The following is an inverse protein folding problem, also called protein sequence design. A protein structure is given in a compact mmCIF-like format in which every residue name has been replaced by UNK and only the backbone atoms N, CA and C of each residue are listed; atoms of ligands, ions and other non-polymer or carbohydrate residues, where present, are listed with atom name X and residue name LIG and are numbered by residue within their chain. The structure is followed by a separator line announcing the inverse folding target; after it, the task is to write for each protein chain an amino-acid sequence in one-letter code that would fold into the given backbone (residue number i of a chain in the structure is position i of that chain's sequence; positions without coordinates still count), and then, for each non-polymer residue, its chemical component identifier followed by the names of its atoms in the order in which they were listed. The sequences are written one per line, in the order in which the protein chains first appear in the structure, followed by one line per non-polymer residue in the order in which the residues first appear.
data_IF_051147837051
#
_entry.id   IF_051147837051
#
_cell.length_a   1.000
_cell.length_b   1.000
_cell.length_c   1.000
_cell.angle_alpha   90.00
_cell.angle_beta   90.00
_cell.angle_gamma   90.00
#
_symmetry.space_group_name_H-M   'P 1'
#
loop_
_entity.id
_entity.type
_entity.pdbx_description
1 polymer ?
#
# COMPACT_ATOMS: atom_id res chain seq x y z
N UNK A 1 -3.52 19.32 5.68
CA UNK A 1 -2.05 18.46 6.12
C UNK A 1 -2.41 17.06 5.92
N UNK A 2 -1.47 16.32 5.89
CA UNK A 2 -1.42 15.16 5.83
C UNK A 2 -1.50 14.69 7.58
N UNK A 3 -2.52 13.38 7.65
CA UNK A 3 -2.42 12.46 8.74
C UNK A 3 -1.41 12.02 9.09
N UNK A 4 -0.50 12.52 9.96
CA UNK A 4 0.96 11.64 10.68
C UNK A 4 0.40 10.73 11.66
N UNK A 5 0.25 9.51 10.88
CA UNK A 5 0.29 8.39 11.88
C UNK A 5 1.56 7.98 13.10
N UNK A 6 1.27 7.72 13.86
CA UNK A 6 2.50 7.43 15.31
C UNK A 6 3.41 6.75 15.16
N UNK A 7 3.80 6.05 13.63
CA UNK A 7 4.97 5.47 13.11
C UNK A 7 5.66 6.15 11.83
N UNK A 8 4.88 7.35 11.10
CA UNK A 8 5.69 7.92 9.82
C UNK A 8 4.82 6.99 8.64
N UNK A 9 4.00 6.18 8.96
CA UNK A 9 3.41 5.42 8.42
C UNK A 9 2.95 6.43 6.87
N UNK A 10 2.50 6.07 5.93
CA UNK A 10 1.25 6.41 4.76
C UNK A 10 0.10 5.99 5.27
N UNK A 11 -1.32 6.58 4.94
CA UNK A 11 -2.65 6.35 4.50
C UNK A 11 -2.47 4.39 3.93
N UNK A 12 -1.85 4.30 2.56
CA UNK A 12 -1.58 3.57 1.96
C UNK A 12 -1.14 2.58 2.72
N UNK A 13 0.29 2.32 4.01
CA UNK A 13 0.84 1.54 4.29
C UNK A 13 -0.54 0.78 5.13
N UNK A 14 -0.92 1.35 5.90
CA UNK A 14 -1.65 1.42 7.61
C UNK A 14 -3.23 0.71 6.80
N UNK A 15 -3.78 1.54 5.43
CA UNK A 15 -4.77 0.48 4.62
C UNK A 15 -4.64 -1.09 4.47
N UNK A 16 -3.34 -1.17 3.15
CA UNK A 16 -3.25 -2.50 3.26
C UNK A 16 -2.41 -3.54 4.45
N UNK A 17 -1.93 -3.07 5.29
CA UNK A 17 -1.68 -3.83 6.53
C UNK A 17 -3.10 -3.90 7.48
N UNK A 18 -3.71 -3.47 7.44
CA UNK A 18 -5.25 -3.42 7.89
C UNK A 18 -6.20 -4.43 6.90
N UNK A 19 -5.90 -4.41 5.75
CA UNK A 19 -6.62 -5.44 5.09
C UNK A 19 -6.56 -6.45 4.96
N UNK A 20 -5.06 -7.05 5.11
CA UNK A 20 -4.30 -8.14 5.28
C UNK A 20 -4.72 -8.54 6.70
N UNK A 21 -3.99 -7.91 7.84
CA UNK A 21 -4.37 -8.49 9.16
C UNK A 21 -5.93 -8.65 9.44
N UNK A 22 -6.77 -8.31 8.70
CA UNK A 22 -8.76 -8.47 8.72
C UNK A 22 -8.74 -9.44 8.08
N UNK A 23 -7.95 -10.02 6.89
CA UNK A 23 -8.17 -10.77 5.68
C UNK A 23 -9.86 -10.54 4.94
N UNK A 24 -10.23 -8.94 5.09
CA UNK A 24 -11.62 -8.55 4.63
C UNK A 24 -11.36 -8.22 3.11
N UNK A 25 -11.95 -8.31 2.35
CA UNK A 25 -11.72 -7.87 0.87
C UNK A 25 -12.54 -6.13 0.80
N UNK A 26 -12.05 -5.61 -0.56
CA UNK A 26 -11.84 -4.08 -0.71
C UNK A 26 -13.46 -3.69 -0.57
N UNK A 27 -14.71 -4.95 -1.11
CA UNK A 27 -15.85 -4.17 -1.43
C UNK A 27 -16.31 -4.11 -0.31
N UNK A 28 -16.32 -4.64 1.08
CA UNK A 28 -17.12 -4.08 2.29
C UNK A 28 -16.45 -3.05 2.81
N UNK A 29 -15.40 -2.49 2.87
CA UNK A 29 -14.69 -1.07 2.51
C UNK A 29 -15.28 -0.06 2.10
N UNK A 30 -15.20 -0.21 0.43
CA UNK A 30 -15.73 0.72 -0.31
C UNK A 30 -17.27 1.05 -0.25
N UNK A 31 -18.29 -0.24 0.17
CA UNK A 31 -19.64 -0.22 0.80
C UNK A 31 -19.90 0.81 1.47
N UNK A 32 -19.33 0.66 3.08
CA UNK A 32 -19.23 1.14 4.27
C UNK A 32 -18.76 2.61 3.86
N UNK A 33 -17.78 2.90 2.94
CA UNK A 33 -16.96 3.75 2.36
C UNK A 33 -18.55 4.66 1.60
N UNK A 34 -19.34 4.45 1.32
CA UNK A 34 -20.63 4.54 0.92
C UNK A 34 -21.48 4.53 1.40
N UNK A 35 -21.85 4.16 2.79
CA UNK A 35 -22.93 4.33 3.66
C UNK A 35 -23.75 3.26 3.72
N UNK A 36 -23.29 2.18 2.90
CA UNK A 36 -23.46 0.95 3.05
C UNK A 36 -22.83 0.11 3.99
N UNK A 37 -23.33 -0.56 5.24
CA UNK A 37 -22.69 -0.69 6.15
C UNK A 37 -22.91 -2.39 6.00
N UNK A 38 -21.95 -3.11 6.40
CA UNK A 38 -22.44 -4.59 6.63
C UNK A 38 -21.88 -5.12 8.22
N UNK A 39 -22.40 -6.28 8.64
CA UNK A 39 -22.02 -6.88 10.42
C UNK A 39 -20.87 -7.39 10.20
N UNK A 40 -20.30 -7.49 9.01
CA UNK A 40 -19.20 -8.32 8.67
C UNK A 40 -17.47 -8.38 9.81
N UNK A 41 -17.26 -9.15 10.59
CA UNK A 41 -16.84 -9.16 11.45
C UNK A 41 -15.39 -8.34 11.23
N UNK A 42 -14.36 -9.19 10.17
CA UNK A 42 -13.56 -8.93 9.44
C UNK A 42 -13.44 -7.30 9.04
N UNK A 43 -14.22 -6.40 8.95
CA UNK A 43 -14.26 -5.63 8.57
C UNK A 43 -14.43 -4.60 9.74
N UNK A 44 -15.05 -5.05 10.92
CA UNK A 44 -14.85 -4.38 12.24
C UNK A 44 -13.68 -4.24 12.86
N UNK A 45 -12.42 -5.15 12.77
CA UNK A 45 -11.29 -5.65 12.77
C UNK A 45 -10.21 -4.93 11.50
N UNK A 46 -10.81 -5.06 10.23
CA UNK A 46 -10.18 -3.15 9.81
C UNK A 46 -10.37 -2.12 10.39
N UNK A 47 -11.05 -1.68 10.27
CA UNK A 47 -11.58 -0.47 11.14
C UNK A 47 -10.70 -0.56 12.45
N UNK A 48 -10.78 -1.13 13.47
CA UNK A 48 -10.02 -1.12 14.46
C UNK A 48 -8.22 -1.32 13.87
N UNK A 49 -8.18 -1.53 13.21
CA UNK A 49 -6.47 -1.84 13.02
C UNK A 49 -6.18 -0.34 12.83
N UNK A 50 -7.27 -0.17 11.44
CA UNK A 50 -7.25 0.98 10.90
C UNK A 50 -6.74 2.48 11.94
N UNK A 51 -7.50 2.39 12.89
CA UNK A 51 -7.86 3.74 13.97
C UNK A 51 -6.72 3.63 15.12
N UNK A 52 -6.13 2.19 14.66
CA UNK A 52 -5.12 1.85 15.88
C UNK A 52 -3.62 2.21 14.79
N UNK A 53 -3.24 2.61 13.82
CA UNK A 53 -2.49 2.81 13.41
C UNK A 53 -1.95 4.28 13.48
N UNK A 54 -2.95 4.98 13.07
CA UNK A 54 -3.36 6.65 13.60
C UNK A 54 -3.41 6.68 14.85
N UNK A 55 -3.30 5.66 15.98
CA UNK A 55 -3.22 6.40 17.29
C UNK A 55 -4.42 7.16 18.10
N UNK A 56 -5.86 6.56 16.92
CA UNK A 56 -7.03 7.04 17.61
C UNK A 56 -7.60 6.23 18.54
N UNK A 57 -7.51 5.16 18.45
CA UNK A 57 -7.44 3.87 20.01
C UNK A 57 -6.32 4.32 20.99
N UNK A 58 -6.57 4.36 21.95
CA UNK A 58 -5.73 3.70 23.05
C UNK A 58 -5.34 2.35 22.52
N UNK A 59 -4.35 1.76 23.94
CA UNK A 59 -4.14 0.12 23.74
C UNK A 59 -5.54 -0.36 24.77
N UNK A 60 -5.83 -0.17 25.61
CA UNK A 60 -7.40 -0.39 25.69
C UNK A 60 -8.67 -0.65 25.11
N UNK A 61 -8.45 0.24 23.94
CA UNK A 61 -9.27 0.12 23.01
C UNK A 61 -10.26 1.62 22.28
N UNK A 62 -9.91 2.47 23.47
CA UNK A 62 -11.21 3.41 23.60
C UNK A 62 -10.44 4.44 22.77
N UNK A 63 -10.78 5.51 22.32
CA UNK A 63 -10.95 6.11 21.86
C UNK A 63 -10.27 7.70 22.20
N UNK A 64 -9.09 8.27 21.17
CA UNK A 64 -8.52 9.22 21.94
C UNK A 64 -9.05 10.50 20.71
N UNK A 65 -10.07 11.17 21.81
CA UNK A 65 -10.29 12.41 21.38
C UNK A 65 -9.62 13.38 20.73
N UNK A 66 -8.53 13.83 21.71
CA UNK A 66 -7.24 14.62 21.61
C UNK A 66 -6.81 14.75 20.30
N UNK A 67 -6.56 13.03 19.31
CA UNK A 67 -5.72 12.74 18.43
C UNK A 67 -6.77 12.91 17.50
N UNK A 68 -8.02 12.65 17.59
CA UNK A 68 -9.32 12.52 16.25
C UNK A 68 -9.35 14.37 16.14
N UNK A 69 -9.04 14.80 17.17
CA UNK A 69 -9.33 16.19 17.12
C UNK A 69 -7.94 17.07 16.33
N UNK A 70 -6.77 16.75 16.87
CA UNK A 70 -5.72 17.02 15.92
C UNK A 70 -5.53 16.70 14.38
N UNK A 71 -6.57 15.32 14.21
CA UNK A 71 -6.62 14.81 13.12
C UNK A 71 -7.52 15.48 12.16
N UNK A 72 -8.32 15.90 12.65
CA UNK A 72 -9.27 16.53 11.75
C UNK A 72 -9.42 18.08 11.36
N UNK A 73 -8.29 18.91 12.63
CA UNK A 73 -8.09 19.81 12.57
C UNK A 73 -6.71 20.10 11.51
N UNK A 74 -5.95 19.44 11.33
CA UNK A 74 -5.18 18.73 9.94
C UNK A 74 -5.40 19.32 8.34
N UNK A 75 -7.38 18.79 8.47
CA UNK A 75 -7.40 18.97 7.41
C UNK A 75 -8.83 19.69 6.99
N UNK A 76 -9.33 20.06 7.70
CA UNK A 76 -10.36 20.79 7.61
C UNK A 76 -10.14 22.28 8.34
N UNK A 77 -11.09 23.54 7.66
CA UNK A 77 -11.16 24.80 7.89
C UNK A 77 -11.77 25.48 9.29
N UNK A 78 -13.03 24.47 9.06
CA UNK A 78 -14.42 24.60 9.81
C UNK A 78 -14.32 23.25 10.93
N UNK A 79 -13.68 23.54 11.87
CA UNK A 79 -13.61 22.62 12.91
C UNK A 79 -15.19 22.54 14.18
N UNK A 80 -15.70 23.38 14.35
CA UNK A 80 -16.22 23.13 15.26
C UNK A 80 -17.78 22.69 14.99
N UNK A 81 -18.06 22.02 14.11
CA UNK A 81 -19.35 20.98 13.17
C UNK A 81 -18.83 19.74 13.44
N UNK A 82 -17.32 19.51 13.54
CA UNK A 82 -16.77 18.43 12.87
C UNK A 82 -16.14 17.67 14.64
N UNK A 83 -16.03 18.71 15.65
CA UNK A 83 -15.35 18.39 16.61
C UNK A 83 -17.19 17.62 17.82
N UNK A 84 -18.16 18.56 17.38
CA UNK A 84 -19.43 17.96 17.76
C UNK A 84 -19.41 16.61 17.21
N UNK A 85 -19.47 16.46 16.11
CA UNK A 85 -19.44 14.79 15.86
C UNK A 85 -18.84 13.96 16.63
N UNK A 86 -17.69 14.70 16.39
CA UNK A 86 -16.54 13.16 17.45
C UNK A 86 -17.60 12.95 18.49
N UNK A 87 -17.75 13.95 19.63
CA UNK A 87 -18.42 13.66 20.68
C UNK A 87 -19.36 12.72 20.89
N UNK A 88 -20.23 13.51 19.78
CA UNK A 88 -21.46 12.84 19.92
C UNK A 88 -21.37 11.38 19.72
N UNK A 89 -20.68 10.58 18.66
CA UNK A 89 -20.24 9.44 18.05
C UNK A 89 -19.73 8.84 19.47
N UNK A 90 -18.79 9.40 20.20
CA UNK A 90 -17.98 8.90 21.23
C UNK A 90 -18.85 8.08 22.02
N UNK A 91 -20.05 9.76 22.25
CA UNK A 91 -20.86 9.23 23.58
C UNK A 91 -21.82 7.88 23.42
N UNK A 92 -22.04 8.25 22.02
CA UNK A 92 -23.13 6.77 21.22
C UNK A 92 -22.81 5.46 21.84
N UNK A 93 -21.66 5.64 20.44
CA UNK A 93 -20.43 4.68 20.99
C UNK A 93 -20.29 4.15 22.57
N UNK A 94 -20.03 4.67 23.54
CA UNK A 94 -19.79 4.25 25.25
C UNK A 94 -20.64 3.50 25.78
N UNK A 95 -22.32 3.78 25.53
CA UNK A 95 -23.46 3.40 25.62
C UNK A 95 -23.66 2.05 24.92
N UNK A 96 -23.31 1.25 23.90
CA UNK A 96 -23.31 0.49 23.74
C UNK A 96 -22.55 -0.74 23.82
N UNK A 97 -23.32 -2.01 24.08
CA UNK A 97 -22.57 -3.28 24.63
C UNK A 97 -21.87 -3.54 23.63
N UNK A 98 -20.94 -2.66 23.07
CA UNK A 98 -19.95 -3.61 22.03
C UNK A 98 -18.89 -4.01 22.21
N UNK A 99 -18.21 -4.85 21.48
CA UNK A 99 -16.87 -5.13 21.84
C UNK A 99 -15.96 -4.69 21.69
N UNK A 100 -14.63 -4.20 22.12
CA UNK A 100 -13.25 -3.51 21.81
C UNK A 100 -13.12 -3.09 20.37
N UNK A 101 -13.06 -4.58 19.68
CA UNK A 101 -13.27 -4.81 18.05
C UNK A 101 -14.12 -4.07 17.63
N UNK A 102 -15.45 -3.49 17.77
CA UNK A 102 -16.46 -2.69 17.42
C UNK A 102 -16.35 -1.70 17.35
N UNK A 103 -15.46 -0.59 18.29
CA UNK A 103 -15.69 0.42 18.82
C UNK A 103 -14.92 1.66 17.72
N UNK A 104 -14.19 1.15 16.97
CA UNK A 104 -13.93 1.97 15.81
C UNK A 104 -14.63 2.02 14.66
N UNK A 105 -15.81 0.57 14.10
CA UNK A 105 -16.19 0.60 13.32
C UNK A 105 -17.78 1.20 13.62
N UNK A 106 -18.28 1.18 15.10
CA UNK A 106 -19.55 1.88 15.26
C UNK A 106 -19.32 3.31 15.46
N UNK A 107 -17.79 3.79 15.65
CA UNK A 107 -17.73 5.28 15.97
C UNK A 107 -17.82 5.69 14.41
N UNK A 108 -16.84 4.96 13.41
CA UNK A 108 -16.88 5.00 12.22
C UNK A 108 -18.17 5.22 11.54
N UNK A 109 -19.03 4.31 12.05
CA UNK A 109 -20.61 4.44 11.49
C UNK A 109 -21.45 5.71 11.90
N UNK A 110 -21.57 5.87 13.10
CA UNK A 110 -21.58 7.28 13.61
C UNK A 110 -21.68 8.21 13.28
N UNK A 111 -20.40 8.92 12.89
CA UNK A 111 -19.34 10.11 12.88
C UNK A 111 -20.00 10.23 11.20
N UNK A 112 -19.75 8.78 10.32
CA UNK A 112 -20.54 9.17 9.10
C UNK A 112 -21.48 10.01 8.61
N UNK A 113 -22.14 9.10 9.53
CA UNK A 113 -23.94 9.40 9.25
C UNK A 113 -24.29 11.08 9.83
N UNK A 114 -23.67 11.19 10.81
CA UNK A 114 -23.21 12.51 11.46
C UNK A 114 -22.64 13.74 10.99
N UNK A 115 -21.68 13.19 9.35
CA UNK A 115 -21.00 13.85 8.94
C UNK A 115 -21.76 14.01 7.70
N UNK A 116 -22.75 13.38 7.19
CA UNK A 116 -23.38 13.36 5.64
C UNK A 116 -23.75 14.73 5.21
N UNK A 117 -23.66 15.65 6.38
CA UNK A 117 -23.56 17.51 5.59
C UNK A 117 -21.70 17.90 5.71
N UNK A 118 -20.81 16.92 5.99
CA UNK A 118 -19.73 17.88 6.07
C UNK A 118 -18.68 17.22 5.01
N UNK A 119 -17.74 17.69 4.44
CA UNK A 119 -16.72 17.36 3.14
C UNK A 119 -15.74 17.04 3.74
N UNK A 120 -15.39 16.22 5.22
CA UNK A 120 -14.51 15.27 5.76
C UNK A 120 -14.53 14.00 4.68
N UNK A 121 -15.45 13.25 4.21
CA UNK A 121 -15.41 12.18 3.21
C UNK A 121 -14.27 12.54 1.55
N UNK A 122 -14.65 13.75 1.39
CA UNK A 122 -14.03 13.91 0.28
C UNK A 122 -12.74 13.70 0.24
N UNK A 123 -12.02 14.54 1.57
CA UNK A 123 -10.21 14.20 1.74
C UNK A 123 -10.14 12.22 1.55
N UNK A 124 -10.77 11.38 2.38
CA UNK A 124 -10.50 10.45 2.59
C UNK A 124 -10.79 9.41 1.06
N UNK A 125 -12.08 10.06 0.42
CA UNK A 125 -12.02 9.87 -0.88
C UNK A 125 -11.22 10.39 -2.01
N UNK A 126 -10.81 11.34 -1.83
CA UNK A 126 -9.75 12.25 -2.58
C UNK A 126 -8.14 11.38 -2.59
N UNK A 127 -7.95 10.63 -0.96
CA UNK A 127 -6.98 9.95 -1.07
C UNK A 127 -7.17 8.09 -1.50
N UNK A 128 -7.97 7.81 -1.72
CA UNK A 128 -8.18 6.73 -2.07
C UNK A 128 -8.67 6.64 -3.38
N UNK A 129 -9.01 7.86 -4.03
CA UNK A 129 -9.13 8.09 -5.36
C UNK A 129 -7.94 8.39 -6.50
N UNK A 130 -6.91 8.98 -5.47
CA UNK A 130 -5.69 9.46 -6.28
C UNK A 130 -4.58 8.30 -6.86
N UNK A 131 -5.24 6.98 -6.01
CA UNK A 131 -4.15 5.88 -5.91
C UNK A 131 -4.53 4.67 -7.31
N UNK A 132 -6.03 5.03 -7.67
CA UNK A 132 -6.79 3.79 -8.81
C UNK A 132 -5.56 4.33 -10.27
N UNK A 133 -4.98 5.60 -10.36
CA UNK A 133 -4.31 6.07 -11.69
C UNK A 133 -2.98 4.97 -11.86
N UNK A 134 -2.18 5.18 -10.83
CA UNK A 134 -1.29 3.86 -11.12
C UNK A 134 -1.24 2.34 -10.93
N UNK A 135 -2.38 1.81 -10.07
CA UNK A 135 -2.76 0.48 -10.10
C UNK A 135 -4.07 0.26 -10.97
N UNK A 136 -4.66 1.21 -11.77
CA UNK A 136 -5.60 1.15 -12.78
C UNK A 136 -5.51 -0.08 -13.97
N UNK A 137 -4.09 -0.77 -14.25
CA UNK A 137 -4.02 -1.76 -15.01
C UNK A 137 -3.68 -3.07 -13.94
N UNK A 138 -3.43 -3.27 -12.84
CA UNK A 138 -3.62 -4.08 -12.00
C UNK A 138 -4.88 -4.40 -11.91
N UNK A 139 -5.19 -5.75 -11.98
CA UNK A 139 -6.35 -6.41 -11.42
C UNK A 139 -6.21 -6.28 -9.31
N UNK A 140 -7.47 -6.20 -9.17
CA UNK A 140 -7.57 -5.46 -7.71
C UNK A 140 -6.60 -6.69 -6.59
N UNK A 141 -6.57 -8.05 -7.02
CA UNK A 141 -5.63 -8.73 -6.79
C UNK A 141 -3.99 -9.06 -6.98
N UNK A 142 -3.84 -8.41 -7.86
CA UNK A 142 -2.20 -8.29 -7.98
C UNK A 142 -1.98 -7.12 -7.75
N UNK A 143 -2.78 -5.76 -7.40
CA UNK A 143 -2.11 -4.83 -6.97
C UNK A 143 -2.30 -4.84 -4.97
N UNK A 144 -3.15 -5.98 -4.50
CA UNK A 144 -2.93 -6.02 -3.46
C UNK A 144 -1.74 -7.18 -3.15
N UNK A 145 -1.43 -7.81 -3.64
CA UNK A 145 0.18 -8.99 -3.88
C UNK A 145 0.91 -8.04 -4.32
N UNK A 146 0.94 -7.44 -4.71
CA UNK A 146 2.18 -5.86 -5.23
C UNK A 146 2.26 -5.85 -3.16
N UNK A 147 1.42 -4.74 -3.20
CA UNK A 147 1.39 -3.67 -1.95
C UNK A 147 1.89 -5.10 -0.45
N UNK A 148 1.46 -5.86 -0.47
CA UNK A 148 1.40 -6.99 0.74
C UNK A 148 3.17 -7.42 0.46
N UNK A 149 3.45 -7.29 -0.47
CA UNK A 149 4.73 -7.81 -0.59
C UNK A 149 5.47 -6.96 -0.35
N UNK A 150 5.88 -5.33 -1.17
CA UNK A 150 6.57 -4.73 -0.44
C UNK A 150 6.46 -3.78 0.91
N UNK A 151 5.25 -4.04 1.65
CA UNK A 151 5.27 -3.67 2.79
C UNK A 151 5.73 -4.38 4.02
N UNK A 152 5.28 -6.09 3.91
CA UNK A 152 5.97 -6.75 4.58
C UNK A 152 7.81 -6.86 4.28
N UNK A 153 7.91 -6.77 2.87
CA UNK A 153 9.30 -6.69 2.90
C UNK A 153 10.40 -5.32 3.50
N UNK A 154 9.55 -4.33 3.28
CA UNK A 154 9.77 -2.93 4.15
C UNK A 154 10.20 -2.73 5.46
N UNK A 155 9.33 -3.02 6.40
CA UNK A 155 9.08 -3.78 7.30
C UNK A 155 10.00 -4.49 8.04
N UNK A 156 9.93 -6.02 7.44
CA UNK A 156 11.26 -6.65 7.71
C UNK A 156 12.59 -6.59 7.18
N UNK A 157 12.93 -5.00 6.71
CA UNK A 157 14.38 -4.78 6.50
C UNK A 157 14.39 -3.85 7.17
N UNK A 158 13.79 -2.86 7.98
CA UNK A 158 14.00 -1.42 8.23
C UNK A 158 14.62 -0.57 7.32
N UNK A 159 14.06 -0.84 6.01
CA UNK A 159 14.49 -0.04 5.33
C UNK A 159 13.83 1.18 5.07
N UNK A 160 14.22 2.60 4.79
CA UNK A 160 13.55 3.90 4.58
C UNK A 160 12.97 3.97 3.42
N UNK A 161 11.89 4.35 3.44
CA UNK A 161 11.10 4.48 2.36
C UNK A 161 11.94 5.37 1.17
N UNK A 162 12.80 6.53 1.50
CA UNK A 162 13.07 6.83 0.52
C UNK A 162 14.28 6.44 -0.09
N UNK A 163 15.05 5.20 0.13
CA UNK A 163 16.11 4.68 -0.50
C UNK A 163 15.02 3.48 -1.34
N UNK A 164 14.11 2.96 -1.16
CA UNK A 164 13.16 2.49 -2.21
C UNK A 164 13.04 2.88 -3.33
N UNK A 165 12.44 4.89 -2.87
CA UNK A 165 11.91 5.23 -3.96
C UNK A 165 12.75 5.88 -5.05
N UNK A 166 14.26 6.05 -4.37
CA UNK A 166 15.25 6.61 -4.84
C UNK A 166 15.93 5.31 -5.75
N UNK A 167 15.91 3.99 -5.42
CA UNK A 167 15.85 3.06 -6.36
C UNK A 167 14.81 2.68 -7.47
N UNK A 168 13.90 2.77 -7.34
CA UNK A 168 13.10 2.73 -8.98
C UNK A 168 13.18 3.93 -9.67
N UNK A 169 13.75 4.82 -9.09
CA UNK A 169 14.52 5.77 -10.06
C UNK A 169 15.96 5.78 -10.65
N UNK A 170 16.32 4.84 -10.55
CA UNK A 170 17.73 4.11 -10.92
C UNK A 170 18.89 5.07 -9.74
N UNK A 171 17.82 5.63 -8.59
CA UNK A 171 19.00 6.56 -7.73
C UNK A 171 19.55 5.26 -6.73
N UNK A 172 20.78 4.38 -7.28
CA UNK A 172 21.28 3.35 -5.98
C UNK A 172 21.71 4.03 -4.63
N UNK A 173 21.65 3.12 -3.77
CA UNK A 173 22.63 3.22 -2.27
C UNK A 173 22.79 1.96 -2.27
N UNK A 174 24.43 2.17 -1.64
CA UNK A 174 25.09 0.79 -0.95
C UNK A 174 23.99 -0.03 0.57
N UNK A 175 22.83 0.37 1.05
CA UNK A 175 22.64 0.20 1.83
C UNK A 175 22.19 -0.78 2.26
N UNK A 176 22.49 -1.73 3.30
CA UNK A 176 22.33 -3.06 3.06
C UNK A 176 20.67 -3.43 3.80
N UNK A 177 20.24 -2.80 4.12
CA UNK A 177 18.65 -2.43 4.69
C UNK A 177 17.81 -2.86 3.28
N UNK A 178 18.35 -1.93 2.20
CA UNK A 178 17.57 -1.50 0.89
C UNK A 178 18.31 -3.40 0.23
N UNK A 179 19.52 -4.15 -0.03
CA UNK A 179 19.56 -5.11 -0.31
C UNK A 179 18.46 -6.47 0.67
N UNK A 180 18.27 -6.09 1.84
CA UNK A 180 17.46 -6.93 2.50
C UNK A 180 15.80 -7.02 1.89
N UNK A 181 15.76 -5.72 1.61
CA UNK A 181 13.93 -5.29 1.11
C UNK A 181 14.09 -6.13 -0.39
N UNK A 182 14.85 -6.03 -0.84
CA UNK A 182 15.05 -6.68 -2.06
C UNK A 182 15.33 -8.61 -2.02
N UNK A 183 15.71 -8.88 -1.44
CA UNK A 183 16.08 -10.10 -0.85
C UNK A 183 14.58 -10.47 -0.30
N UNK A 184 14.03 -10.09 0.23
CA UNK A 184 12.28 -10.52 0.88
C UNK A 184 11.66 -10.45 0.12
N UNK A 185 11.16 -9.60 -0.97
CA UNK A 185 11.00 -9.46 -1.83
C UNK A 185 11.07 -9.98 -3.33
N UNK A 186 12.03 -10.85 -3.25
CA UNK A 186 12.39 -11.76 -4.52
C UNK A 186 12.32 -13.14 -3.65
N UNK A 187 12.30 -13.49 -2.29
CA UNK A 187 11.29 -14.47 -1.86
C UNK A 187 9.94 -14.88 -1.90
N UNK A 188 9.71 -13.82 -1.92
CA UNK A 188 7.86 -13.87 -1.89
C UNK A 188 7.59 -13.88 -2.95
N UNK A 189 8.65 -13.39 -4.09
CA UNK A 189 7.90 -13.61 -5.48
C UNK A 189 8.54 -15.42 -6.07
N UNK A 190 9.16 -16.05 -5.34
CA UNK A 190 9.98 -17.32 -5.57
C UNK A 190 10.99 -17.12 -6.41
N UNK A 191 11.61 -15.84 -6.48
CA UNK A 191 12.99 -15.61 -7.86
C UNK A 191 13.66 -15.41 -7.25
N UNK A 192 13.89 -15.88 -6.35
CA UNK A 192 15.28 -16.30 -5.69
C UNK A 192 14.76 -17.68 -4.10
N UNK A 193 15.75 -18.38 -4.30
CA UNK A 193 15.31 -19.19 -3.13
C UNK A 193 16.20 -19.26 -2.11
N UNK A 194 16.26 -20.18 -1.07
CA UNK A 194 16.67 -19.74 0.28
C UNK A 194 18.35 -19.75 0.65
N UNK A 195 18.83 -20.45 -0.15
CA UNK A 195 20.61 -20.49 -0.84
C UNK A 195 21.10 -19.17 -1.39
N UNK A 196 20.19 -18.39 -2.24
CA UNK A 196 20.38 -17.11 -2.22
C UNK A 196 20.64 -17.33 -4.37
N UNK A 197 19.84 -18.40 -4.87
CA UNK A 197 19.90 -18.43 -6.09
C UNK A 197 18.81 -18.00 -6.99
N UNK A 198 18.93 -17.52 -7.98
CA UNK A 198 17.78 -16.81 -8.73
C UNK A 198 17.20 -18.01 -9.91
N UNK A 199 15.60 -18.12 -9.73
CA UNK A 199 14.87 -18.83 -10.63
C UNK A 199 14.59 -18.27 -11.90
N UNK A 200 15.49 -18.27 -12.65
CA UNK A 200 15.09 -17.85 -13.95
C UNK A 200 14.42 -18.30 -14.67
N UNK A 201 13.75 -19.75 -14.65
CA UNK A 201 12.51 -20.26 -15.10
C UNK A 201 11.19 -19.42 -14.28
N UNK A 202 11.42 -19.19 -13.38
CA UNK A 202 10.40 -18.90 -12.43
C UNK A 202 9.95 -17.36 -12.75
N UNK A 203 11.02 -16.42 -13.14
CA UNK A 203 10.85 -15.35 -13.23
C UNK A 203 9.84 -14.90 -14.87
N UNK A 204 10.85 -16.09 -15.89
CA UNK A 204 10.38 -16.52 -17.36
C UNK A 204 8.78 -16.44 -17.68
N UNK A 205 8.73 -17.78 -16.90
CA UNK A 205 7.25 -18.06 -16.17
C UNK A 205 6.01 -17.18 -16.06
N UNK A 206 6.44 -16.02 -15.30
CA UNK A 206 6.08 -15.17 -14.12
C UNK A 206 5.43 -13.57 -15.32
N UNK A 207 6.13 -13.61 -16.85
CA UNK A 207 5.67 -12.74 -17.91
C UNK A 207 4.39 -13.40 -18.62
N UNK A 208 3.25 -12.40 -18.87
CA UNK A 208 2.39 -13.08 -19.15
C UNK A 208 2.53 -12.93 -20.94
N UNK A 209 1.60 -13.66 -21.49
CA UNK A 209 2.12 -14.93 -22.65
C UNK A 209 1.87 -13.53 -23.74
N UNK A 210 0.36 -12.56 -23.45
CA UNK A 210 0.14 -11.70 -24.11
C UNK A 210 0.40 -9.80 -24.17
N UNK A 211 1.99 -10.20 -23.26
CA UNK A 211 2.45 -9.05 -22.90
C UNK A 211 3.52 -8.33 -24.14
N UNK A 212 3.38 -7.12 -24.88
CA UNK A 212 3.55 -6.47 -25.77
C UNK A 212 5.57 -6.72 -25.56
N UNK A 213 6.28 -6.48 -24.12
CA UNK A 213 6.90 -5.89 -24.06
C UNK A 213 8.02 -7.48 -23.57
N UNK A 214 7.30 -8.63 -23.25
CA UNK A 214 7.98 -9.80 -23.00
C UNK A 214 9.06 -9.99 -23.82
N UNK A 215 9.48 -10.14 -25.54
CA UNK A 215 11.08 -9.68 -25.20
C UNK A 215 11.91 -9.03 -24.97
N UNK A 216 11.71 -7.88 -24.52
CA UNK A 216 12.32 -7.39 -23.94
C UNK A 216 13.08 -7.69 -22.60
N UNK A 217 11.68 -7.92 -21.79
CA UNK A 217 12.34 -8.89 -20.69
C UNK A 217 12.58 -9.44 -20.49
N UNK A 218 12.80 -10.57 -20.99
CA UNK A 218 13.15 -12.26 -21.40
C UNK A 218 14.64 -11.59 -21.35
N UNK A 219 14.84 -10.71 -22.16
CA UNK A 219 16.19 -10.49 -22.92
C UNK A 219 16.74 -9.99 -21.41
N UNK A 220 16.10 -8.68 -21.18
CA UNK A 220 16.87 -8.63 -19.46
C UNK A 220 17.19 -9.22 -18.39
N UNK A 221 16.16 -9.96 -18.49
CA UNK A 221 16.31 -11.51 -17.36
C UNK A 221 17.59 -12.30 -17.59
N UNK A 222 17.95 -12.56 -18.57
CA UNK A 222 19.20 -13.46 -19.84
C UNK A 222 20.25 -12.95 -19.65
N UNK A 223 20.11 -11.36 -19.83
CA UNK A 223 21.26 -10.89 -19.61
C UNK A 223 21.62 -10.81 -17.76
N UNK A 224 21.46 -10.27 -17.38
CA UNK A 224 20.95 -10.11 -15.76
C UNK A 224 21.09 -11.49 -14.69
N UNK A 225 21.00 -12.35 -15.18
CA UNK A 225 21.01 -13.60 -14.78
C UNK A 225 22.17 -14.05 -14.12
N UNK A 226 23.33 -13.45 -14.61
CA UNK A 226 24.90 -13.86 -14.77
C UNK A 226 25.45 -12.46 -13.16
N UNK A 227 24.46 -12.12 -12.59
CA UNK A 227 24.81 -11.51 -11.48
C UNK A 227 25.17 -11.70 -10.16
N UNK A 228 26.49 -12.21 -9.69
CA UNK A 228 26.97 -13.11 -8.86
C UNK A 228 28.08 -12.29 -8.27
N UNK A 229 27.28 -11.68 -6.91
CA UNK A 229 27.70 -11.38 -5.42
C UNK A 229 27.76 -12.37 -3.84
N UNK A 230 28.23 -11.74 -3.05
CA UNK A 230 28.72 -12.84 -2.03
C UNK A 230 27.35 -13.51 -0.70
N UNK A 231 26.61 -12.37 -1.29
CA UNK A 231 25.03 -12.70 -0.25
C UNK A 231 23.89 -12.80 -1.45
N UNK A 232 22.84 -13.73 -1.08
CA UNK A 232 22.00 -13.81 -1.38
C UNK A 232 20.82 -12.17 -1.88
N UNK A 233 21.06 -11.09 -0.70
CA UNK A 233 20.73 -9.54 -0.45
C UNK A 233 21.43 -9.39 -1.63
N UNK A 234 22.65 -9.26 -1.79
CA UNK A 234 23.51 -8.36 -2.75
C UNK A 234 23.03 -8.96 -4.08
N UNK A 235 22.74 -10.59 -4.14
CA UNK A 235 22.32 -10.98 -5.43
C UNK A 235 20.81 -10.25 -5.82
N UNK A 236 19.83 -10.47 -5.22
CA UNK A 236 18.48 -9.94 -5.35
C UNK A 236 18.66 -7.80 -5.81
N UNK A 237 19.54 -7.40 -5.15
CA UNK A 237 19.73 -6.21 -5.04
C UNK A 237 20.14 -5.69 -6.77
N UNK A 238 21.65 -6.62 -7.13
CA UNK A 238 22.36 -6.34 -7.89
C UNK A 238 21.72 -6.66 -9.15
N UNK A 239 20.73 -7.93 -9.06
CA UNK A 239 19.93 -8.34 -10.43
C UNK A 239 18.80 -7.22 -10.31
N UNK A 240 18.45 -6.93 -9.22
CA UNK A 240 17.63 -5.80 -9.60
C UNK A 240 17.79 -4.34 -10.47
N UNK A 241 18.97 -4.15 -9.81
CA UNK A 241 19.62 -2.69 -10.77
C UNK A 241 20.40 -3.08 -12.15
N UNK A 242 20.48 -4.40 -12.92
CA UNK A 242 20.88 -4.71 -13.83
C UNK A 242 19.56 -4.92 -14.37
N UNK A 243 18.26 -5.93 -14.39
CA UNK A 243 17.18 -5.69 -14.66
C UNK A 243 16.42 -4.35 -15.28
N UNK A 244 16.42 -2.83 -14.05
CA UNK A 244 16.27 -2.09 -14.28
C UNK A 244 16.90 -1.74 -15.25
N UNK A 245 18.51 -1.64 -15.74
CA UNK A 245 19.24 -0.78 -16.63
C UNK A 245 18.81 -1.20 -17.91
N UNK A 246 18.65 -2.34 -17.76
CA UNK A 246 18.35 -3.37 -19.43
C UNK A 246 16.76 -2.56 -19.79
N UNK A 247 16.01 -2.59 -19.17
CA UNK A 247 14.34 -2.26 -19.59
C UNK A 247 15.06 -0.68 -19.54
N UNK A 248 15.40 0.26 -18.86
CA UNK A 248 15.81 1.38 -19.14
C UNK A 248 15.97 1.80 -20.24
N UNK A 249 16.78 1.06 -20.51
CA UNK A 249 17.55 1.10 -22.23
C UNK A 249 16.75 0.69 -23.10
N UNK A 250 14.91 0.20 -22.96
CA UNK A 250 13.95 0.29 -23.79
C UNK A 250 13.41 1.33 -23.97
N UNK A 251 13.08 1.97 -24.62
CA UNK A 251 12.00 2.55 -25.48
C UNK A 251 11.22 2.73 -24.48
N UNK A 252 10.57 2.00 -23.75
CA UNK A 252 9.62 1.43 -22.75
C UNK A 252 9.32 2.39 -21.61
N UNK A 253 10.38 3.15 -21.29
CA UNK A 253 10.79 4.11 -19.76
C UNK A 253 9.52 5.97 -20.15
N UNK A 254 10.18 5.94 -21.33
CA UNK A 254 9.48 7.21 -21.96
C UNK A 254 8.20 7.21 -22.23
N UNK A 255 7.33 6.19 -22.99
CA UNK A 255 6.21 5.77 -23.03
C UNK A 255 5.71 6.34 -21.42
N UNK A 256 5.39 5.59 -20.54
CA UNK A 256 5.32 5.38 -18.90
C UNK A 256 5.62 6.81 -18.16
N UNK A 257 6.56 7.51 -18.84
CA UNK A 257 6.66 8.89 -18.15
C UNK A 257 5.96 9.71 -19.13
N UNK A 258 5.34 9.35 -20.44
CA UNK A 258 4.63 10.15 -20.44
C UNK A 258 2.82 9.84 -20.36
N UNK A 259 2.35 9.11 -20.12
CA UNK A 259 1.34 8.05 -19.83
C UNK A 259 0.80 8.86 -18.59
N UNK A 260 2.10 8.93 -17.36
CA UNK A 260 1.57 9.18 -16.04
C UNK A 260 1.41 11.17 -16.52
N UNK A 261 1.70 11.51 -17.28
CA UNK A 261 1.81 13.00 -17.16
C UNK A 261 0.04 13.11 -18.52
N UNK A 262 -0.59 12.06 -18.96
CA UNK A 262 -1.39 11.96 -19.67
C UNK A 262 -2.83 11.22 -19.31
N UNK A 263 -3.35 11.21 -18.58
CA UNK A 263 -4.77 10.65 -17.87
C UNK A 263 -5.93 9.92 -19.31
N UNK A 264 -5.03 9.42 -20.59
CA UNK A 264 -5.93 8.02 -20.85
C UNK A 264 -5.55 7.07 -20.75
N UNK A 265 -6.51 5.80 -20.40
CA UNK A 265 -6.44 4.75 -19.75
C UNK A 265 -5.88 3.70 -20.70
N UNK A 266 -5.12 2.81 -20.51
CA UNK A 266 -4.59 1.92 -21.01
C UNK A 266 -4.58 0.39 -20.40
N UNK A 267 -4.60 -0.34 -20.73
CA UNK A 267 -4.46 -1.89 -19.96
C UNK A 267 -2.94 -2.44 -19.83
N UNK A 268 -1.90 -2.37 -18.80
CA UNK A 268 -0.71 -2.48 -18.58
C UNK A 268 -0.90 -3.97 -17.52
N UNK A 269 -1.65 -5.08 -18.19
CA UNK A 269 -1.29 -6.22 -17.03
C UNK A 269 -0.08 -7.07 -17.45
N UNK A 270 0.85 -6.29 -16.01
CA UNK A 270 2.16 -7.14 -16.48
C UNK A 270 2.59 -6.59 -14.19
N UNK A 271 2.59 -8.03 -13.80
CA UNK A 271 3.00 -7.89 -12.34
C UNK A 271 4.45 -7.99 -12.23
N UNK A 272 4.92 -8.21 -12.90
CA UNK A 272 6.39 -8.55 -12.61
C UNK A 272 7.40 -6.88 -13.25
N UNK A 273 6.76 -6.19 -14.53
CA UNK A 273 6.99 -4.81 -14.45
C UNK A 273 6.73 -3.99 -13.80
N UNK A 274 5.54 -3.86 -13.00
CA UNK A 274 5.28 -2.93 -11.65
C UNK A 274 5.36 -3.36 -10.86
N UNK A 275 5.95 -4.42 -10.49
CA UNK A 275 7.07 -4.74 -8.98
C UNK A 275 7.86 -3.67 -9.19
N UNK A 276 8.75 -3.86 -10.04
CA UNK A 276 10.10 -3.85 -10.53
C UNK A 276 10.18 -2.15 -11.11
N UNK A 277 8.98 -1.72 -11.37
CA UNK A 277 9.43 -0.17 -11.89
C UNK A 277 8.59 0.77 -10.68
#
# INVERSE_FOLDING_TARGET
AELKPAANLTLETAHYTCLLGSGIGLDPIKSSLNGNYSDDKQLAQYFQCMFRMYNLLDIQGNLRNETIFDAIQSLEKDHALTEEGVLFCQNETSYMNITQNEIAYEFFKCFRNYTEKAYYWSILKYLLSKHQDMYAALTPTQSLKLETVHYTCAMGSDVQLQAIKDSLNAVYSSNNQLQQYFQCVFRMYGYIDKDGYLKNDTMLNSIPTDDKDKTCTENAIKTCQHVWTSSASAIAYEFFKCFRNETDSAEYWTTLKELSSKNEKQDVSNVLVDFLL
#
